data_IF_925463078356
#
_entry.id   IF_925463078356
#
_cell.length_a   1.000
_cell.length_b   1.000
_cell.length_c   1.000
_cell.angle_alpha   90.00
_cell.angle_beta   90.00
_cell.angle_gamma   90.00
#
_symmetry.space_group_name_H-M   'P 1'
#
loop_
_entity.id
_entity.type
_entity.pdbx_description
1 polymer ?
#
# COMPACT_ATOMS: atom_id res chain seq x y z
N UNK A 1 18.91 -4.24 -4.52
CA UNK A 1 17.35 -3.06 -4.47
C UNK A 1 17.14 -2.28 -3.15
N UNK A 2 18.66 -2.30 -2.23
CA UNK A 2 18.28 -1.62 -1.26
C UNK A 2 19.65 -0.88 -0.91
N UNK A 3 19.74 -0.66 0.42
CA UNK A 3 21.16 -0.22 0.77
C UNK A 3 22.51 -1.46 1.05
N UNK A 4 21.50 -2.51 1.37
CA UNK A 4 22.08 -4.50 1.31
C UNK A 4 22.07 -4.67 -0.09
N UNK A 5 22.96 -4.19 -1.07
CA UNK A 5 23.38 -4.75 -2.28
C UNK A 5 22.90 -6.44 -2.80
N UNK A 6 21.79 -6.55 -2.64
CA UNK A 6 20.99 -7.68 -3.21
C UNK A 6 21.90 -8.02 -4.67
N UNK A 7 21.83 -9.37 -5.26
CA UNK A 7 22.77 -9.58 -6.56
C UNK A 7 21.51 -10.56 -7.09
N UNK A 8 21.92 -10.78 -8.09
CA UNK A 8 21.21 -11.56 -9.32
C UNK A 8 21.27 -13.27 -8.77
N UNK A 9 22.62 -13.21 -8.96
CA UNK A 9 23.17 -14.58 -8.40
C UNK A 9 22.35 -15.08 -6.83
N UNK A 10 22.62 -14.62 -5.46
CA UNK A 10 21.91 -14.43 -4.42
C UNK A 10 20.64 -14.83 -4.43
N UNK A 11 19.65 -14.03 -5.32
CA UNK A 11 18.22 -14.09 -5.64
C UNK A 11 18.02 -15.69 -6.21
N UNK A 12 18.58 -15.85 -7.12
CA UNK A 12 19.13 -17.19 -7.88
C UNK A 12 19.28 -18.24 -6.63
N UNK A 13 20.13 -18.67 -6.16
CA UNK A 13 20.46 -18.95 -5.09
C UNK A 13 19.18 -19.48 -3.99
N UNK A 14 18.72 -18.30 -3.71
CA UNK A 14 18.07 -18.33 -2.92
C UNK A 14 16.16 -19.23 -3.50
N UNK A 15 16.59 -18.89 -4.65
CA UNK A 15 15.19 -19.98 -5.18
C UNK A 15 15.48 -21.23 -5.44
N UNK A 16 16.98 -21.34 -5.73
CA UNK A 16 17.12 -22.69 -6.14
C UNK A 16 16.94 -23.46 -5.11
N UNK A 17 17.57 -23.43 -3.58
CA UNK A 17 17.55 -23.37 -2.63
C UNK A 17 16.28 -24.23 -1.84
N UNK A 18 15.23 -22.59 -1.92
CA UNK A 18 13.66 -22.66 -1.61
C UNK A 18 12.77 -24.12 -2.53
N UNK A 19 13.38 -24.09 -3.76
CA UNK A 19 12.46 -24.87 -4.28
C UNK A 19 13.27 -26.27 -4.15
N UNK A 20 14.05 -26.66 -3.88
CA UNK A 20 14.89 -28.10 -3.69
C UNK A 20 14.01 -28.29 -1.93
N UNK A 21 14.38 -27.53 -1.17
CA UNK A 21 13.83 -27.83 0.34
C UNK A 21 12.26 -28.30 0.14
N UNK A 22 11.38 -27.50 -0.39
CA UNK A 22 10.28 -26.66 -0.49
C UNK A 22 9.67 -28.66 -0.91
N UNK A 23 10.36 -28.97 -2.10
CA UNK A 23 9.82 -29.72 -3.10
C UNK A 23 10.26 -31.19 -2.19
N UNK A 24 11.46 -31.41 -1.37
CA UNK A 24 11.96 -32.18 -1.07
C UNK A 24 10.67 -32.86 0.73
N UNK A 25 10.03 -31.51 0.93
CA UNK A 25 9.56 -31.40 2.47
C UNK A 25 7.79 -32.18 1.58
N UNK A 26 7.40 -31.80 0.71
CA UNK A 26 6.01 -31.51 -0.05
C UNK A 26 6.06 -33.30 -0.68
N UNK A 27 7.20 -33.90 -1.11
CA UNK A 27 7.66 -35.01 -1.50
C UNK A 27 6.93 -36.21 -0.73
N UNK A 28 7.57 -35.55 0.91
CA UNK A 28 7.00 -36.53 2.01
C UNK A 28 5.49 -36.98 2.21
N UNK A 29 4.76 -35.56 1.91
CA UNK A 29 3.76 -35.94 2.05
C UNK A 29 2.51 -37.20 0.94
N UNK A 30 3.23 -37.54 0.00
CA UNK A 30 3.15 -38.77 -0.88
C UNK A 30 1.87 -37.79 -2.05
N UNK A 31 1.90 -36.33 -2.19
CA UNK A 31 1.71 -35.99 -3.35
C UNK A 31 2.42 -36.15 -4.98
N UNK A 32 1.31 -35.75 -5.54
CA UNK A 32 2.08 -35.94 -7.07
C UNK A 32 3.35 -35.05 -7.26
N UNK A 33 4.28 -35.94 -7.84
CA UNK A 33 5.40 -35.44 -8.72
C UNK A 33 4.93 -34.01 -9.08
N UNK A 34 4.09 -33.74 -9.94
CA UNK A 34 4.12 -32.41 -11.06
C UNK A 34 3.53 -31.64 -9.66
N UNK A 35 2.10 -32.04 -8.94
CA UNK A 35 1.31 -30.76 -7.69
C UNK A 35 2.81 -30.01 -6.89
N UNK A 36 3.80 -31.32 -6.49
CA UNK A 36 4.77 -31.29 -5.59
C UNK A 36 6.27 -29.99 -6.57
N UNK A 37 6.44 -30.15 -7.04
CA UNK A 37 7.03 -28.77 -8.04
C UNK A 37 6.55 -27.74 -8.53
N UNK A 38 5.05 -27.81 -8.69
CA UNK A 38 4.54 -26.83 -8.77
C UNK A 38 4.61 -25.74 -7.55
N UNK A 39 3.93 -26.14 -6.08
CA UNK A 39 3.57 -25.57 -4.84
C UNK A 39 5.09 -25.16 -4.69
N UNK A 40 6.05 -25.96 -5.19
CA UNK A 40 7.58 -25.69 -4.35
C UNK A 40 8.03 -24.36 -5.01
N UNK A 41 7.54 -24.17 -6.75
CA UNK A 41 7.82 -23.18 -7.48
C UNK A 41 7.11 -21.98 -7.33
N UNK A 42 6.04 -21.75 -6.89
CA UNK A 42 5.35 -20.97 -6.58
C UNK A 42 6.06 -20.21 -4.61
N UNK A 43 5.93 -21.07 -3.79
CA UNK A 43 6.39 -21.03 -3.28
C UNK A 43 7.54 -20.45 -2.92
N UNK A 44 8.83 -20.83 -3.57
CA UNK A 44 10.20 -20.23 -4.07
C UNK A 44 10.27 -18.85 -4.44
N UNK A 45 9.10 -19.05 -5.40
CA UNK A 45 9.29 -17.27 -6.05
C UNK A 45 8.74 -16.50 -5.13
N UNK A 46 8.11 -16.86 -4.20
CA UNK A 46 7.40 -15.74 -3.25
C UNK A 46 8.22 -15.34 -2.27
N UNK A 47 9.47 -16.69 -1.69
CA UNK A 47 10.15 -16.52 -0.30
C UNK A 47 11.18 -15.45 -1.39
N UNK A 48 11.72 -15.58 -2.46
CA UNK A 48 12.75 -14.39 -3.32
C UNK A 48 12.31 -13.82 -3.30
N UNK A 49 11.20 -13.18 -3.59
CA UNK A 49 10.72 -11.95 -3.97
C UNK A 49 10.83 -11.21 -2.47
N UNK A 50 10.17 -11.90 -1.36
CA UNK A 50 10.42 -11.48 -0.29
C UNK A 50 11.85 -11.29 0.51
N UNK A 51 13.07 -12.40 0.24
CA UNK A 51 13.98 -11.48 0.29
C UNK A 51 14.89 -10.74 -0.37
N UNK A 52 14.40 -10.33 -1.68
CA UNK A 52 15.08 -9.21 -2.64
C UNK A 52 14.98 -7.83 -2.32
N UNK A 53 13.74 -7.81 -1.27
CA UNK A 53 12.92 -6.65 -0.48
C UNK A 53 13.50 -6.03 0.53
N UNK A 54 14.10 -7.68 1.12
CA UNK A 54 14.30 -7.38 2.77
C UNK A 54 15.08 -6.06 2.93
N UNK A 55 15.11 -5.63 4.23
CA UNK A 55 16.36 -4.50 4.62
C UNK A 55 16.13 -4.62 6.64
N UNK A 56 17.52 -4.90 6.52
CA UNK A 56 18.05 -5.06 8.33
C UNK A 56 17.72 -6.08 9.05
N UNK A 57 17.51 -7.11 7.65
CA UNK A 57 17.21 -8.47 8.10
C UNK A 57 15.74 -8.72 8.67
N UNK A 58 14.83 -8.00 8.04
CA UNK A 58 13.34 -8.10 7.68
C UNK A 58 13.04 -9.49 7.35
N UNK A 59 13.98 -9.67 6.54
CA UNK A 59 13.66 -11.42 5.54
C UNK A 59 13.68 -12.90 6.73
N UNK A 60 14.51 -12.20 7.50
CA UNK A 60 14.07 -13.36 8.92
C UNK A 60 12.17 -13.87 9.32
N UNK A 61 11.88 -12.94 9.59
CA UNK A 61 10.05 -12.46 9.19
C UNK A 61 9.34 -13.00 8.09
N UNK A 62 9.53 -12.13 7.48
CA UNK A 62 8.83 -11.69 5.70
C UNK A 62 9.01 -13.25 5.32
N UNK A 63 10.17 -13.85 4.76
CA UNK A 63 10.33 -14.89 4.00
C UNK A 63 10.15 -16.17 5.15
N UNK A 64 9.69 -16.41 6.00
CA UNK A 64 9.18 -17.75 6.73
C UNK A 64 7.72 -17.53 6.78
N UNK A 65 7.13 -16.27 7.44
CA UNK A 65 5.90 -16.36 7.09
C UNK A 65 5.37 -16.08 6.08
N UNK A 66 5.59 -15.78 5.07
CA UNK A 66 5.35 -15.64 3.88
C UNK A 66 5.28 -16.99 2.98
N UNK A 67 6.25 -17.42 3.09
CA UNK A 67 6.23 -18.90 2.53
C UNK A 67 5.05 -20.11 3.33
N UNK A 68 5.19 -19.66 4.40
CA UNK A 68 3.94 -20.49 5.21
C UNK A 68 2.69 -20.20 4.86
N UNK A 69 2.62 -18.87 4.90
CA UNK A 69 1.16 -18.77 4.23
C UNK A 69 0.83 -18.72 2.93
N UNK A 70 1.64 -18.68 1.90
CA UNK A 70 1.26 -19.40 0.84
C UNK A 70 1.17 -20.83 0.78
N UNK A 71 2.10 -21.61 1.31
CA UNK A 71 2.16 -22.76 1.54
C UNK A 71 0.75 -23.45 2.23
N UNK A 72 0.15 -23.04 3.06
CA UNK A 72 -0.85 -23.27 3.79
C UNK A 72 -1.96 -23.17 2.96
N UNK A 73 -2.07 -22.30 2.46
CA UNK A 73 -3.54 -22.18 0.89
C UNK A 73 -3.12 -23.05 0.07
N UNK A 74 -1.69 -23.41 -0.73
CA UNK A 74 -1.83 -24.42 -1.61
C UNK A 74 -2.14 -26.12 -0.82
N UNK A 75 -1.68 -26.41 0.66
CA UNK A 75 -2.16 -27.25 1.40
C UNK A 75 -3.31 -27.73 1.84
N UNK A 76 -4.44 -26.58 2.16
CA UNK A 76 -5.65 -26.80 2.81
C UNK A 76 -6.80 -26.21 1.74
N UNK A 77 -6.52 -25.63 0.64
CA UNK A 77 -7.49 -25.84 -0.65
C UNK A 77 -7.31 -26.44 -1.18
N UNK A 78 -8.44 -26.71 -2.41
CA UNK A 78 -8.86 -27.83 -3.67
C UNK A 78 -7.73 -27.02 -4.38
N UNK A 79 -7.31 -28.05 -5.61
CA UNK A 79 -6.40 -27.80 -6.90
C UNK A 79 -7.17 -26.43 -7.66
N UNK A 80 -8.40 -26.11 -7.84
CA UNK A 80 -9.26 -25.68 -8.49
C UNK A 80 -8.25 -24.14 -7.36
N UNK A 81 -8.30 -23.95 -6.23
CA UNK A 81 -8.47 -22.72 -5.68
C UNK A 81 -6.78 -22.63 -5.73
N UNK A 82 -5.87 -23.52 -5.50
CA UNK A 82 -4.25 -23.25 -6.11
C UNK A 82 -4.34 -23.15 -7.38
N UNK A 83 -5.19 -23.22 -8.16
CA UNK A 83 -5.25 -22.65 -9.59
C UNK A 83 -5.34 -21.27 -10.08
N UNK A 84 -6.20 -20.87 -9.31
CA UNK A 84 -6.90 -19.35 -9.20
C UNK A 84 -5.79 -18.61 -8.56
N UNK A 85 -5.33 -19.24 -7.26
CA UNK A 85 -3.92 -18.79 -6.91
C UNK A 85 -3.22 -18.18 -7.45
N UNK A 86 -2.26 -19.18 -8.19
CA UNK A 86 -1.78 -19.30 -9.11
C UNK A 86 -2.13 -18.01 -10.35
N UNK A 87 -3.21 -17.69 -10.91
CA UNK A 87 -3.70 -16.70 -11.57
C UNK A 87 -3.49 -15.60 -10.93
N UNK A 88 -3.54 -15.57 -9.90
CA UNK A 88 -3.70 -13.99 -8.95
C UNK A 88 -2.30 -13.81 -8.76
N UNK A 89 -1.00 -15.06 -8.57
CA UNK A 89 0.69 -15.01 -8.49
C UNK A 89 0.67 -13.87 -9.91
N UNK A 90 0.39 -14.70 -11.51
CA UNK A 90 0.65 -14.14 -12.53
C UNK A 90 0.30 -12.72 -12.36
N UNK A 91 -1.31 -12.59 -12.15
CA UNK A 91 -1.84 -11.07 -12.34
C UNK A 91 -0.82 -10.21 -11.51
N UNK A 92 -0.36 -10.33 -10.18
CA UNK A 92 0.55 -10.08 -9.19
C UNK A 92 1.80 -9.72 -10.33
N UNK A 93 2.66 -10.26 -10.76
CA UNK A 93 3.72 -10.10 -11.63
C UNK A 93 3.09 -9.15 -12.80
N UNK A 94 2.23 -9.16 -13.74
CA UNK A 94 1.88 -8.13 -14.56
C UNK A 94 2.13 -6.91 -14.12
N UNK A 95 0.91 -6.76 -13.20
CA UNK A 95 1.15 -5.00 -12.15
C UNK A 95 1.73 -4.75 -12.04
N UNK A 96 3.08 -5.58 -11.43
CA UNK A 96 4.07 -5.37 -10.59
C UNK A 96 5.00 -4.87 -11.90
N UNK A 97 4.90 -5.51 -13.14
CA UNK A 97 6.26 -5.27 -14.20
C UNK A 97 5.51 -4.19 -15.03
N UNK A 98 4.28 -4.40 -15.15
CA UNK A 98 3.91 -2.97 -15.81
C UNK A 98 3.93 -1.55 -15.06
N UNK A 99 3.82 -1.67 -13.77
CA UNK A 99 3.54 -0.24 -13.15
C UNK A 99 5.23 0.04 -13.28
N UNK A 100 6.33 -0.60 -12.92
CA UNK A 100 7.64 -0.44 -12.78
C UNK A 100 7.97 -0.14 -14.06
N UNK A 101 7.36 -0.73 -15.49
CA UNK A 101 8.00 -0.11 -17.15
C UNK A 101 7.52 1.07 -17.16
N UNK A 102 5.71 1.44 -16.81
CA UNK A 102 5.46 2.71 -17.07
C UNK A 102 5.65 4.04 -15.92
N UNK A 103 6.64 3.71 -14.85
CA UNK A 103 7.49 4.54 -13.66
C UNK A 103 6.57 5.00 -12.44
N UNK A 104 5.64 4.04 -12.35
CA UNK A 104 4.73 4.40 -11.48
C UNK A 104 5.18 4.16 -10.12
N UNK A 105 6.08 2.60 -10.07
CA UNK A 105 7.07 2.00 -9.26
C UNK A 105 8.41 2.37 -9.33
N UNK A 106 9.32 2.55 -8.20
CA UNK A 106 10.48 2.00 -8.45
C UNK A 106 10.47 0.45 -8.39
N UNK A 107 11.66 -0.26 -8.86
CA UNK A 107 12.22 -1.70 -8.54
C UNK A 107 11.78 -2.58 -6.99
N UNK A 108 11.63 -1.60 -5.81
CA UNK A 108 11.56 -2.30 -4.70
C UNK A 108 9.88 -2.27 -4.61
N UNK A 109 9.19 -0.53 -4.99
CA UNK A 109 7.83 -0.75 -4.89
C UNK A 109 6.90 -2.10 -5.85
N UNK A 110 7.57 -2.38 -6.88
CA UNK A 110 7.35 -3.53 -7.51
C UNK A 110 7.22 -4.87 -7.35
N UNK A 111 8.51 -4.90 -6.14
CA UNK A 111 8.07 -6.33 -5.43
C UNK A 111 7.26 -6.26 -4.25
N UNK A 112 7.36 -4.98 -3.33
CA UNK A 112 6.23 -4.71 -2.72
C UNK A 112 5.03 -5.46 -3.38
N UNK A 113 4.81 -4.48 -4.15
CA UNK A 113 3.55 -4.93 -5.06
C UNK A 113 3.25 -5.95 -5.35
N UNK A 114 4.30 -6.72 -5.85
CA UNK A 114 4.67 -8.14 -5.60
C UNK A 114 3.66 -8.95 -5.44
N UNK A 115 4.39 -9.08 -3.49
CA UNK A 115 3.79 -9.66 -2.50
C UNK A 115 2.40 -9.11 -1.77
N UNK A 116 1.96 -8.06 -2.13
CA UNK A 116 0.69 -7.41 -1.80
C UNK A 116 -0.67 -8.10 -2.69
N UNK A 117 -0.14 -7.84 -4.05
CA UNK A 117 -1.13 -8.61 -5.28
C UNK A 117 -0.97 -9.81 -5.02
N UNK A 118 0.17 -10.83 -5.00
CA UNK A 118 -0.60 -11.88 -4.44
C UNK A 118 -1.33 -12.37 -3.35
N UNK A 119 -1.21 -12.00 -2.20
CA UNK A 119 -1.91 -12.17 -1.10
C UNK A 119 -3.27 -11.74 -1.67
N UNK A 120 -3.55 -10.35 -1.71
CA UNK A 120 -5.35 -9.80 -2.54
C UNK A 120 -5.58 -10.64 -3.67
N UNK A 121 -4.95 -11.09 -4.59
CA UNK A 121 -5.67 -11.77 -5.59
C UNK A 121 -5.58 -12.98 -5.76
N UNK A 122 -4.31 -13.75 -5.53
CA UNK A 122 -4.35 -15.09 -4.84
C UNK A 122 -5.23 -15.50 -3.50
N UNK A 123 -5.09 -14.59 -2.48
CA UNK A 123 -6.20 -15.30 -1.40
C UNK A 123 -7.91 -14.04 -1.63
N UNK A 124 -7.18 -13.12 -1.68
CA UNK A 124 -8.82 -12.14 -1.62
C UNK A 124 -9.47 -12.40 -2.40
N UNK A 125 -9.30 -12.67 -3.93
CA UNK A 125 -10.27 -12.90 -5.08
C UNK A 125 -10.88 -11.67 -5.81
N UNK A 126 -11.48 -11.44 -6.42
CA UNK A 126 -12.12 -10.15 -7.14
C UNK A 126 -12.34 -9.30 -5.93
N UNK A 127 -13.65 -9.79 -5.24
CA UNK A 127 -13.92 -8.59 -3.72
C UNK A 127 -12.67 -7.73 -3.53
N UNK A 128 -11.71 -8.59 -2.82
CA UNK A 128 -11.12 -7.60 -3.11
C UNK A 128 -9.94 -7.08 -3.95
N UNK A 129 -9.34 -7.52 -4.85
CA UNK A 129 -8.85 -7.15 -6.01
C UNK A 129 -9.04 -5.90 -6.73
N UNK A 130 -10.52 -5.54 -6.94
CA UNK A 130 -11.20 -4.49 -7.65
C UNK A 130 -10.32 -3.04 -6.80
N UNK A 131 -11.14 -3.12 -5.49
CA UNK A 131 -11.03 -2.15 -5.18
C UNK A 131 -9.66 -1.46 -4.84
N UNK A 132 -8.24 -2.33 -4.60
CA UNK A 132 -6.57 -1.86 -4.28
C UNK A 132 -6.55 -1.46 -5.85
N UNK A 133 -6.93 -1.92 -6.97
CA UNK A 133 -6.78 -2.03 -8.26
C UNK A 133 -7.26 -0.96 -8.49
N UNK A 134 -8.21 -0.31 -8.10
CA UNK A 134 -9.20 0.88 -8.56
C UNK A 134 -8.51 2.20 -7.55
N UNK A 135 -7.83 2.13 -6.75
CA UNK A 135 -7.09 2.68 -5.92
C UNK A 135 -5.82 3.07 -6.32
N UNK A 136 -5.23 2.08 -7.00
CA UNK A 136 -3.60 1.70 -7.55
C UNK A 136 -3.52 2.51 -8.73
N UNK A 137 -4.54 1.91 -9.59
CA UNK A 137 -4.94 2.77 -11.31
C UNK A 137 -5.21 4.30 -11.19
N UNK A 138 -5.98 4.24 -10.58
CA UNK A 138 -6.52 6.02 -10.61
C UNK A 138 -6.05 6.76 -9.57
N UNK A 139 -5.22 6.30 -9.06
CA UNK A 139 -4.46 7.21 -7.78
C UNK A 139 -2.99 7.51 -8.27
N UNK A 140 -2.61 6.55 -9.12
CA UNK A 140 -1.36 6.59 -10.33
C UNK A 140 -1.28 7.03 -11.50
N UNK A 141 -2.61 7.07 -12.44
CA UNK A 141 -2.94 8.26 -13.18
C UNK A 141 -3.16 9.91 -12.97
N UNK A 142 -3.87 9.43 -11.36
CA UNK A 142 -3.60 10.87 -10.70
C UNK A 142 -2.78 11.80 -10.77
N UNK A 143 -1.36 11.06 -10.06
CA UNK A 143 -0.55 11.63 -9.80
C UNK A 143 0.32 12.03 -11.21
N UNK A 144 -0.22 11.79 -12.28
CA UNK A 144 1.05 11.93 -13.40
C UNK A 144 -0.36 13.40 -13.89
N UNK A 145 -1.17 13.96 -13.56
CA UNK A 145 -1.76 15.00 -14.06
C UNK A 145 -1.02 16.50 -13.17
N UNK A 146 -0.98 17.24 -14.22
CA UNK A 146 -0.45 18.04 -13.62
C UNK A 146 1.03 18.57 -13.37
N UNK A 147 2.00 17.12 -14.27
CA UNK A 147 3.62 17.33 -13.30
C UNK A 147 4.26 18.54 -14.15
N UNK A 148 3.75 19.59 -14.70
CA UNK A 148 4.76 20.70 -15.14
C UNK A 148 4.29 21.47 -13.62
N UNK A 149 3.34 21.46 -12.65
CA UNK A 149 2.96 22.37 -11.72
C UNK A 149 3.54 21.87 -10.27
N UNK A 150 3.92 20.37 -10.15
CA UNK A 150 4.19 19.40 -9.37
C UNK A 150 5.51 19.33 -8.93
N UNK A 151 6.09 19.62 -10.32
CA UNK A 151 7.89 19.50 -10.31
C UNK A 151 8.25 20.59 -9.53
N UNK A 152 7.28 22.07 -9.78
CA UNK A 152 7.70 23.26 -8.69
C UNK A 152 7.65 23.09 -7.61
N UNK A 153 7.26 21.93 -6.80
CA UNK A 153 6.56 21.57 -5.32
C UNK A 153 7.71 20.38 -5.31
N UNK A 154 8.22 19.56 -6.41
CA UNK A 154 8.77 18.89 -5.55
C UNK A 154 10.81 19.09 -4.87
N UNK A 155 10.76 20.31 -3.86
CA UNK A 155 11.70 20.42 -3.28
C UNK A 155 11.30 20.32 -1.99
N UNK A 156 9.76 20.53 -2.13
CA UNK A 156 9.18 20.34 -0.64
C UNK A 156 8.85 19.15 0.05
N UNK A 157 8.54 18.18 -1.07
CA UNK A 157 7.57 17.35 -1.22
C UNK A 157 8.99 15.90 -0.38
N UNK A 158 8.63 14.94 0.43
CA UNK A 158 9.87 13.83 0.59
C UNK A 158 9.96 13.20 -0.23
N UNK A 159 8.55 12.58 -1.21
CA UNK A 159 8.54 11.61 -1.99
C UNK A 159 7.91 12.28 -3.06
N UNK A 160 8.28 12.37 -4.31
CA UNK A 160 8.04 12.63 -5.90
C UNK A 160 9.21 12.09 -7.00
N UNK A 161 7.50 11.23 -7.31
CA UNK A 161 8.18 10.30 -8.11
C UNK A 161 7.90 8.37 -8.16
N UNK A 162 8.24 7.60 -8.75
CA UNK A 162 7.82 6.64 -8.64
C UNK A 162 7.76 5.84 -7.03
N UNK A 163 6.45 5.19 -6.72
CA UNK A 163 6.45 4.98 -5.53
C UNK A 163 7.34 3.96 -4.84
N UNK A 164 8.15 3.75 -4.05
CA UNK A 164 8.89 2.63 -2.97
C UNK A 164 8.44 1.79 -2.48
N UNK A 165 8.75 1.03 -2.07
CA UNK A 165 8.13 -0.41 -1.32
C UNK A 165 7.69 0.44 0.18
N UNK A 166 8.07 1.72 1.22
CA UNK A 166 7.49 1.73 1.93
C UNK A 166 5.79 2.52 1.81
N UNK A 167 5.93 3.29 0.80
CA UNK A 167 4.85 3.92 -0.27
C UNK A 167 3.44 2.70 -0.13
N UNK A 168 4.31 1.79 -0.72
CA UNK A 168 3.27 0.44 -1.47
C UNK A 168 2.43 -0.12 0.04
N UNK A 169 3.67 -0.66 1.02
CA UNK A 169 3.00 -0.82 2.51
C UNK A 169 2.54 0.34 3.47
N UNK A 170 2.48 1.49 3.33
CA UNK A 170 2.36 2.16 4.22
C UNK A 170 0.86 2.63 3.53
N UNK A 171 0.30 2.46 2.25
CA UNK A 171 -0.94 2.64 1.66
C UNK A 171 -2.10 1.47 1.32
N UNK A 172 -1.38 0.17 0.87
CA UNK A 172 -2.08 -1.26 0.62
C UNK A 172 -1.79 -1.96 2.01
N UNK A 173 -0.67 -2.14 2.57
CA UNK A 173 -0.26 -2.68 3.94
C UNK A 173 -1.70 -3.15 5.01
N UNK A 174 -1.89 -2.01 5.31
CA UNK A 174 -3.17 -2.11 6.12
C UNK A 174 -4.34 -3.18 5.80
N UNK A 175 -4.33 -2.74 4.42
CA UNK A 175 -5.23 -3.64 3.97
C UNK A 175 -5.26 -5.37 3.54
N UNK A 176 -3.82 -5.37 3.26
CA UNK A 176 -3.22 -6.75 3.16
C UNK A 176 -3.46 -7.67 4.25
N UNK A 177 -2.88 -6.98 5.28
CA UNK A 177 -3.22 -7.79 6.77
C UNK A 177 -4.61 -7.88 7.30
N UNK A 178 -5.22 -7.29 7.09
CA UNK A 178 -6.79 -7.43 7.15
C UNK A 178 -7.45 -8.48 6.77
N UNK A 179 -7.13 -8.55 5.43
CA UNK A 179 -7.31 -9.67 4.10
C UNK A 179 -6.66 -11.11 5.10
N UNK A 180 -5.41 -10.81 5.38
CA UNK A 180 -5.05 -12.23 6.19
C UNK A 180 -5.31 -12.45 7.45
N UNK A 181 -5.52 -11.49 8.55
CA UNK A 181 -6.77 -11.51 9.46
C UNK A 181 -7.84 -12.37 9.21
N UNK A 182 -8.85 -11.77 8.31
CA UNK A 182 -10.07 -12.65 7.85
C UNK A 182 -10.02 -13.57 7.64
N UNK A 183 -8.70 -14.22 6.41
CA UNK A 183 -8.43 -15.46 6.01
C UNK A 183 -7.97 -16.30 7.24
N UNK A 184 -7.60 -15.93 8.27
CA UNK A 184 -7.36 -16.92 9.41
C UNK A 184 -8.53 -16.73 10.51
N UNK A 185 -8.97 -16.08 10.78
CA UNK A 185 -10.26 -15.91 11.50
C UNK A 185 -11.58 -14.86 10.54
N UNK A 186 -12.37 -15.96 9.68
CA UNK A 186 -13.46 -15.10 8.98
C UNK A 186 -14.27 -15.07 9.62
N UNK A 187 -14.47 -14.00 9.47
CA UNK A 187 -15.87 -13.30 9.94
C UNK A 187 -16.00 -11.61 8.62
N UNK A 188 -17.37 -11.29 8.40
CA UNK A 188 -17.54 -10.67 7.73
C UNK A 188 -16.88 -8.96 7.63
N UNK A 189 -16.53 -8.49 8.85
CA UNK A 189 -16.50 -7.30 8.84
C UNK A 189 -14.77 -6.58 8.47
N UNK A 190 -14.08 -8.38 8.26
CA UNK A 190 -12.78 -7.94 7.66
C UNK A 190 -12.96 -7.09 6.39
N UNK A 191 -13.63 -7.49 5.12
CA UNK A 191 -13.89 -7.03 3.99
C UNK A 191 -14.05 -5.84 4.34
N UNK A 192 -15.26 -4.81 5.06
CA UNK A 192 -15.60 -3.70 5.53
C UNK A 192 -14.56 -3.05 6.35
N UNK A 193 -13.34 -3.51 6.52
CA UNK A 193 -11.73 -2.92 7.46
C UNK A 193 -11.19 -2.44 6.55
N UNK A 194 -11.10 -3.46 5.31
CA UNK A 194 -10.28 -4.15 4.17
C UNK A 194 -10.35 -2.52 3.30
N UNK A 195 -11.75 -2.43 2.78
CA UNK A 195 -12.14 -0.97 2.19
C UNK A 195 -12.53 0.13 2.83
N UNK A 196 -12.05 0.48 4.34
CA UNK A 196 -12.16 1.26 4.63
C UNK A 196 -10.38 1.91 4.67
N UNK A 197 -9.83 0.99 5.23
CA UNK A 197 -7.97 1.20 4.98
C UNK A 197 -7.94 1.79 3.44
N UNK A 198 -8.51 1.65 2.63
CA UNK A 198 -8.06 1.70 0.90
C UNK A 198 -9.01 2.82 0.66
N UNK A 199 -9.90 3.32 1.06
CA UNK A 199 -10.89 4.33 1.33
C UNK A 199 -10.06 5.85 1.67
N UNK A 200 -9.21 5.50 3.14
CA UNK A 200 -8.33 6.18 3.66
C UNK A 200 -7.28 6.95 2.65
N UNK A 201 -6.36 5.73 2.42
CA UNK A 201 -5.36 5.95 1.24
C UNK A 201 -5.79 6.57 0.06
N UNK A 202 -6.97 6.63 -0.30
CA UNK A 202 -7.43 7.04 -2.00
C UNK A 202 -8.37 8.66 -1.40
N UNK A 203 -8.54 9.03 -0.37
CA UNK A 203 -9.15 10.04 -0.28
C UNK A 203 -7.76 11.06 0.12
N UNK A 204 -6.73 10.10 1.07
CA UNK A 204 -5.78 11.27 1.23
C UNK A 204 -4.63 11.83 -0.30
N UNK A 205 -4.86 10.54 -1.38
CA UNK A 205 -3.97 10.55 -2.21
C UNK A 205 -4.75 11.32 -3.21
N UNK A 206 -5.88 11.33 -3.42
CA UNK A 206 -6.78 12.11 -4.45
C UNK A 206 -6.76 13.70 -3.45
N UNK A 207 -6.93 14.16 -2.51
CA UNK A 207 -6.97 15.50 -1.52
C UNK A 207 -5.90 15.77 -1.69
N UNK A 208 -4.69 15.39 -1.77
CA UNK A 208 -3.52 16.11 -2.00
C UNK A 208 -3.10 16.01 -3.62
N UNK A 209 -3.34 15.21 -4.34
CA UNK A 209 -3.06 14.96 -6.04
C UNK A 209 -3.89 16.70 -6.85
N UNK A 210 -5.24 16.46 -6.51
CA UNK A 210 -6.47 17.29 -7.04
C UNK A 210 -5.73 18.75 -6.04
N UNK A 211 -5.72 18.39 -4.86
CA UNK A 211 -5.26 19.91 -4.10
C UNK A 211 -3.90 20.61 -4.60
N UNK A 212 -3.36 20.03 -4.80
CA UNK A 212 -2.18 20.92 -5.52
C UNK A 212 -2.16 21.33 -6.82
N UNK A 213 -3.41 20.71 -7.73
CA UNK A 213 -3.92 21.22 -8.60
C UNK A 213 -4.19 23.06 -8.14
N UNK A 214 -4.99 23.15 -7.39
CA UNK A 214 -5.77 24.18 -6.94
C UNK A 214 -4.99 25.73 -6.97
N UNK A 215 -5.78 26.90 -7.59
CA UNK A 215 -5.20 28.34 -7.97
C UNK A 215 -4.97 28.83 -6.62
N UNK A 216 -5.88 28.44 -5.86
CA UNK A 216 -5.71 29.32 -4.36
C UNK A 216 -4.44 28.05 -3.70
N UNK A 217 -4.29 29.29 -2.89
CA UNK A 217 -3.05 28.65 -1.54
C UNK A 217 -4.18 27.64 -0.59
N UNK A 218 -3.78 26.66 -0.36
CA UNK A 218 -4.38 25.63 1.00
C UNK A 218 -3.95 26.37 2.55
N UNK A 219 -4.95 26.32 3.52
CA UNK A 219 -5.22 26.53 4.83
C UNK A 219 -4.55 25.42 5.56
N UNK A 220 -3.76 25.98 6.33
CA UNK A 220 -3.49 24.87 7.49
C UNK A 220 -4.64 24.40 8.36
N UNK A 221 -5.12 22.98 8.55
CA UNK A 221 -6.00 22.34 9.24
C UNK A 221 -6.45 23.12 10.67
N UNK A 222 -4.56 23.29 11.24
CA UNK A 222 -4.70 23.82 12.61
C UNK A 222 -5.19 24.77 13.18
N UNK A 223 -4.35 26.02 12.23
CA UNK A 223 -4.75 27.29 12.48
C UNK A 223 -5.02 28.28 11.41
N UNK A 224 -6.04 27.78 10.36
CA UNK A 224 -6.64 27.87 9.40
C UNK A 224 -6.20 29.03 8.29
N UNK A 225 -4.73 29.39 8.87
CA UNK A 225 -4.00 30.78 7.78
C UNK A 225 -3.19 30.10 6.56
N UNK A 226 -3.22 31.02 5.67
CA UNK A 226 -2.96 30.41 4.09
C UNK A 226 -1.63 29.62 4.55
N UNK A 227 -0.83 28.27 4.33
CA UNK A 227 0.18 27.80 3.79
C UNK A 227 0.80 27.72 2.53
N UNK A 228 1.94 27.76 2.05
CA UNK A 228 2.32 27.13 0.71
C UNK A 228 1.78 25.97 0.38
N UNK A 229 1.19 25.43 -0.76
CA UNK A 229 0.94 24.63 -1.88
C UNK A 229 2.65 23.46 -1.47
N UNK A 230 1.67 22.39 -0.98
CA UNK A 230 2.48 20.90 -0.34
C UNK A 230 3.17 21.25 0.98
N UNK A 231 2.53 22.27 1.90
CA UNK A 231 2.88 22.27 3.21
C UNK A 231 1.95 20.66 4.05
N UNK A 232 2.46 19.91 4.50
CA UNK A 232 1.88 19.21 5.20
C UNK A 232 0.83 19.58 5.95
N UNK A 233 -0.09 18.99 6.27
CA UNK A 233 -1.87 19.71 6.57
C UNK A 233 -2.27 20.48 5.80
N UNK A 234 -1.75 20.88 4.86
CA UNK A 234 -2.58 21.92 4.18
C UNK A 234 -4.01 21.53 3.75
N UNK A 235 -4.97 22.05 4.01
CA UNK A 235 -6.62 21.81 3.25
C UNK A 235 -6.61 22.75 2.55
N UNK A 236 -7.59 22.56 0.98
CA UNK A 236 -8.40 23.13 0.31
C UNK A 236 -9.67 23.11 0.04
N UNK A 237 -10.20 23.63 -0.41
CA UNK A 237 -11.74 23.14 -0.67
C UNK A 237 -12.06 22.13 -1.97
N UNK A 238 -10.78 22.21 -2.82
CA UNK A 238 -10.83 21.22 -3.80
C UNK A 238 -10.32 19.87 -3.54
N UNK A 239 -9.25 20.22 -2.30
CA UNK A 239 -8.71 19.28 -2.13
C UNK A 239 -9.43 18.40 -1.49
N UNK A 240 -10.27 19.15 -0.62
CA UNK A 240 -10.97 18.16 0.22
C UNK A 240 -12.07 17.58 -0.42
N UNK A 241 -12.92 17.91 -1.62
CA UNK A 241 -13.46 17.68 -2.83
C UNK A 241 -12.90 16.28 -3.56
N UNK A 242 -11.55 16.37 -3.75
CA UNK A 242 -11.07 15.36 -4.26
C UNK A 242 -10.87 14.01 -3.15
N UNK A 243 -10.94 14.76 -1.82
CA UNK A 243 -10.50 13.32 -0.74
C UNK A 243 -12.19 12.74 -0.91
N UNK A 244 -13.20 13.66 -0.86
CA UNK A 244 -14.54 12.99 -1.04
C UNK A 244 -14.90 11.98 -2.04
N UNK A 245 -14.50 12.32 -3.09
CA UNK A 245 -14.11 11.59 -4.39
C UNK A 245 -13.57 10.68 -4.28
N UNK A 246 -12.44 10.53 -3.77
CA UNK A 246 -11.47 9.30 -3.71
C UNK A 246 -12.37 8.39 -2.86
N UNK A 247 -12.57 8.46 -1.56
CA UNK A 247 -13.32 8.11 -1.13
C UNK A 247 -14.82 6.75 -1.41
N UNK A 248 -15.66 8.12 -2.09
CA UNK A 248 -16.57 7.85 -2.77
C UNK A 248 -16.29 6.65 -3.44
N UNK A 249 -15.24 7.00 -4.82
CA UNK A 249 -15.23 5.71 -5.64
C UNK A 249 -14.78 4.49 -5.18
N UNK A 250 -14.16 4.27 -3.91
CA UNK A 250 -13.52 3.09 -3.45
C UNK A 250 -15.08 2.19 -2.25
N UNK A 251 -15.66 3.21 -1.93
CA UNK A 251 -16.76 2.90 -1.21
C UNK A 251 -17.51 2.56 -2.32
N UNK A 252 -18.40 2.79 -3.61
CA UNK A 252 -18.73 2.66 -4.55
C UNK A 252 -18.44 1.41 -5.21
N UNK A 253 -17.12 0.84 -5.56
CA UNK A 253 -16.22 -0.10 -6.06
C UNK A 253 -16.77 -0.99 -5.28
N UNK A 254 -16.18 -1.35 -3.34
CA UNK A 254 -16.12 -1.97 -2.63
C UNK A 254 -17.95 -2.97 -2.73
N UNK A 255 -18.93 -2.02 -2.82
CA UNK A 255 -20.14 -2.08 -2.93
C UNK A 255 -20.81 -2.64 -4.03
N UNK A 256 -20.18 -2.45 -4.96
CA UNK A 256 -20.33 -3.12 -6.69
C UNK A 256 -20.03 -4.67 -6.68
N UNK A 257 -18.51 -4.76 -5.97
CA UNK A 257 -18.20 -6.31 -5.65
C UNK A 257 -18.73 -6.96 -4.98
N UNK A 258 -19.41 -6.59 -3.72
CA UNK A 258 -19.73 -7.46 -2.71
C UNK A 258 -20.83 -8.66 -3.25
N UNK A 259 -20.85 -9.95 -3.64
CA UNK A 259 -22.26 -10.77 -3.66
C UNK A 259 -23.16 -10.25 -2.92
N UNK A 260 -24.14 -9.97 -3.63
CA UNK A 260 -25.59 -10.02 -2.69
C UNK A 260 -26.34 -10.75 -1.58
N UNK A 261 -25.65 -12.15 -2.44
CA UNK A 261 -25.81 -13.39 -1.09
C UNK A 261 -24.85 -13.35 -0.08
N UNK A 262 -23.63 -12.81 -0.10
CA UNK A 262 -22.52 -12.94 0.63
C UNK A 262 -22.37 -12.47 2.38
N UNK A 263 -22.13 -13.07 3.63
CA UNK A 263 -22.73 -12.97 4.68
C UNK A 263 -21.92 -11.30 4.88
N UNK A 264 -21.03 -10.68 3.95
CA UNK A 264 -20.06 -9.88 3.99
C UNK A 264 -20.33 -8.69 3.19
N UNK A 265 -21.83 -8.37 2.88
CA UNK A 265 -23.03 -7.71 2.60
C UNK A 265 -22.57 -6.14 2.78
N UNK A 266 -21.97 -5.43 1.49
CA UNK A 266 -21.65 -4.00 1.93
C UNK A 266 -23.16 -3.20 1.10
N UNK A 267 -23.85 -2.62 2.82
CA UNK A 267 -25.54 -2.50 2.06
C UNK A 267 -25.40 -0.75 2.38
N UNK A 268 -26.37 0.01 2.23
CA UNK A 268 -25.93 1.08 2.40
C UNK A 268 -25.48 1.93 3.33
N UNK A 269 -25.45 1.58 4.87
CA UNK A 269 -24.24 1.67 5.84
C UNK A 269 -23.38 1.24 5.51
N UNK A 270 -23.27 0.47 5.46
CA UNK A 270 -21.18 0.23 5.56
C UNK A 270 -20.95 0.78 4.27
N UNK A 271 -21.63 1.14 3.04
CA UNK A 271 -20.98 2.04 2.07
C UNK A 271 -20.86 3.40 2.40
N UNK A 272 -21.93 3.77 3.19
CA UNK A 272 -21.84 5.30 4.21
C UNK A 272 -20.47 5.74 5.32
N UNK A 273 -20.40 3.95 5.69
CA UNK A 273 -18.92 4.16 6.78
C UNK A 273 -18.24 3.95 6.04
N UNK A 274 -17.48 3.37 5.00
CA UNK A 274 -16.42 3.83 3.82
C UNK A 274 -16.09 4.66 3.26
N UNK A 275 -17.25 5.42 3.12
CA UNK A 275 -17.56 6.86 2.73
C UNK A 275 -16.75 7.43 3.62
N UNK A 276 -17.61 7.59 4.76
CA UNK A 276 -16.99 8.96 5.82
C UNK A 276 -16.03 8.18 6.44
N UNK A 277 -15.71 7.24 6.68
CA UNK A 277 -14.33 7.01 7.43
C UNK A 277 -12.90 7.20 6.52
N UNK A 278 -13.07 6.99 5.24
CA UNK A 278 -12.01 7.81 4.26
C UNK A 278 -12.07 9.29 3.89
N UNK A 279 -13.15 9.95 4.53
CA UNK A 279 -13.14 11.48 4.43
C UNK A 279 -12.18 11.78 6.01
N UNK A 280 -12.78 11.34 6.85
CA UNK A 280 -11.94 11.43 8.52
C UNK A 280 -11.09 11.08 8.22
N UNK A 281 -9.92 9.69 7.82
CA UNK A 281 -8.92 9.04 7.53
C UNK A 281 -8.10 10.22 6.61
N UNK A 282 -8.90 11.05 5.77
CA UNK A 282 -8.10 12.28 5.19
C UNK A 282 -7.65 13.40 5.88
N UNK A 283 -8.61 14.21 6.84
CA UNK A 283 -8.33 14.97 7.27
C UNK A 283 -7.74 14.68 8.72
N UNK A 284 -7.19 13.58 8.88
CA UNK A 284 -6.95 12.77 10.45
C UNK A 284 -5.11 12.83 10.08
N UNK A 285 -5.28 12.54 8.88
CA UNK A 285 -3.37 12.52 8.01
C UNK A 285 -2.98 13.94 7.76
N UNK A 286 -3.92 15.18 7.89
CA UNK A 286 -3.50 16.65 7.36
C UNK A 286 -3.50 17.48 8.30
N UNK A 287 -4.27 16.68 10.05
CA UNK A 287 -3.69 16.93 11.69
C UNK A 287 -2.76 16.37 11.71
N UNK A 288 -2.39 14.99 11.51
CA UNK A 288 -0.94 14.53 11.74
C UNK A 288 -0.10 15.07 11.46
N UNK A 289 0.04 15.43 9.77
CA UNK A 289 0.21 16.17 8.91
C UNK A 289 1.08 17.92 9.57
N UNK A 290 0.07 18.15 10.05
CA UNK A 290 0.20 19.96 10.72
C UNK A 290 0.92 19.73 11.80
N UNK A 291 0.69 19.02 12.50
CA UNK A 291 1.03 19.17 13.54
C UNK A 291 2.59 18.16 14.67
N UNK A 292 2.11 16.56 14.02
CA UNK A 292 3.09 16.31 14.33
C UNK A 292 4.67 15.30 13.55
N UNK A 293 3.54 15.50 12.08
CA UNK A 293 4.69 15.05 11.37
C UNK A 293 6.22 15.48 11.22
N UNK A 294 7.36 14.60 11.20
CA UNK A 294 8.72 15.52 11.15
C UNK A 294 8.77 16.25 9.63
N UNK A 295 9.23 17.71 10.15
CA UNK A 295 9.53 18.86 9.28
C UNK A 295 11.43 19.03 9.74
N UNK A 296 11.93 19.42 8.40
CA UNK A 296 13.55 19.36 8.48
C UNK A 296 13.54 20.93 7.90
N UNK A 297 14.86 21.75 8.34
CA UNK A 297 15.35 22.53 7.62
C UNK A 297 16.59 22.39 7.18
N UNK A 298 16.82 22.52 5.70
CA UNK A 298 18.44 22.91 4.65
C UNK A 298 19.21 23.64 5.13
N UNK A 299 20.02 23.24 5.69
CA UNK A 299 21.58 24.59 5.85
C UNK A 299 21.75 25.15 4.68
N UNK A 300 21.28 24.33 3.96
CA UNK A 300 22.43 25.36 2.67
C UNK A 300 21.30 25.97 2.00
N UNK A 301 19.87 26.06 1.90
CA UNK A 301 18.89 26.65 0.91
C UNK A 301 17.67 27.67 1.87
N UNK A 302 18.27 26.96 3.49
CA UNK A 302 17.15 27.42 4.43
C UNK A 302 15.56 27.10 3.92
N UNK A 303 15.38 26.10 2.97
CA UNK A 303 13.84 25.38 2.70
C UNK A 303 13.41 24.42 4.04
N UNK A 304 12.25 24.90 4.23
CA UNK A 304 12.01 23.69 5.41
C UNK A 304 11.09 22.60 4.34
N UNK A 305 11.52 20.95 4.58
CA UNK A 305 11.05 19.79 4.02
C UNK A 305 10.71 18.98 4.45
N UNK A 306 9.67 18.13 3.94
CA UNK A 306 9.73 16.76 5.06
C UNK A 306 11.38 16.09 4.74
N UNK A 307 12.02 16.14 3.84
CA UNK A 307 13.24 15.25 3.63
C UNK A 307 14.54 15.19 4.38
N UNK A 308 15.39 14.00 5.14
CA UNK A 308 16.14 14.13 5.90
C UNK A 308 17.53 14.13 5.67
N UNK A 309 17.21 14.40 3.99
CA UNK A 309 18.63 14.83 3.17
C UNK A 309 18.15 15.86 2.23
N UNK A 310 18.76 17.09 1.55
CA UNK A 310 18.42 18.02 1.13
C UNK A 310 19.49 18.53 0.05
N UNK A 311 19.88 19.15 -0.92
CA UNK A 311 20.78 20.17 -1.63
C UNK A 311 22.27 18.99 -1.58
N UNK A 312 21.94 18.39 -2.71
CA UNK A 312 23.40 17.26 -2.74
C UNK A 312 23.73 16.87 -1.28
N UNK A 313 22.41 15.96 -0.84
CA UNK A 313 22.43 14.72 0.00
C UNK A 313 23.38 15.37 1.53
N UNK A 314 23.20 16.84 1.76
CA UNK A 314 23.32 17.32 2.49
C UNK A 314 22.41 16.83 3.98
N UNK A 315 22.36 16.30 5.14
CA UNK A 315 21.69 15.97 6.25
C UNK A 315 21.09 17.34 6.40
N UNK A 316 19.89 17.59 7.21
CA UNK A 316 18.89 18.63 7.06
C UNK A 316 18.76 18.55 8.87
N UNK A 317 18.32 19.34 9.09
CA UNK A 317 18.04 19.37 10.58
C UNK A 317 16.59 19.81 10.73
N UNK A 318 16.18 18.95 11.63
CA UNK A 318 14.55 18.73 12.07
C UNK A 318 14.26 20.21 13.43
N UNK A 319 13.39 21.12 12.44
CA UNK A 319 12.40 21.81 13.34
C UNK A 319 11.03 21.96 13.63
N UNK A 320 10.47 20.60 13.42
CA UNK A 320 9.21 20.16 14.15
C UNK A 320 8.80 19.13 14.25
N UNK A 321 7.59 18.22 14.75
CA UNK A 321 7.34 17.74 14.84
C UNK A 321 8.38 16.25 15.18
N UNK A 322 7.60 15.15 15.50
CA UNK A 322 8.75 14.23 15.55
C UNK A 322 9.26 12.93 14.63
N UNK A 323 10.67 13.35 14.82
CA UNK A 323 11.99 12.57 13.90
C UNK A 323 11.43 11.75 13.30
N UNK A 324 10.56 10.55 13.71
CA UNK A 324 10.40 9.18 13.57
C UNK A 324 9.10 9.11 12.67
N UNK A 325 8.45 10.27 12.78
CA UNK A 325 6.95 10.46 11.91
C UNK A 325 7.14 10.60 11.09
N UNK A 326 7.24 10.33 9.62
CA UNK A 326 7.60 10.48 8.36
C UNK A 326 5.80 10.35 7.32
N UNK A 327 5.67 10.77 6.42
CA UNK A 327 4.83 10.99 5.79
C UNK A 327 3.91 9.10 5.77
N UNK A 328 4.83 8.27 5.33
CA UNK A 328 4.21 7.13 5.34
C UNK A 328 3.61 6.26 6.51
N UNK A 329 4.38 6.89 7.28
CA UNK A 329 3.85 6.58 9.17
C UNK A 329 2.44 6.99 9.22
N UNK A 330 2.73 8.65 9.03
CA UNK A 330 1.56 9.07 8.84
C UNK A 330 0.04 8.50 7.98
N UNK A 331 0.36 7.90 6.72
CA UNK A 331 -0.41 7.11 5.92
C UNK A 331 -1.04 6.04 6.59
N UNK A 332 0.05 5.26 7.44
CA UNK A 332 -0.46 4.58 8.17
C UNK A 332 -1.11 4.34 9.25
N UNK A 333 -0.96 5.37 9.78
CA UNK A 333 -1.53 5.88 11.30
C UNK A 333 -3.25 6.79 10.98
N UNK A 334 -3.41 6.96 9.57
CA UNK A 334 -4.79 7.55 9.04
C UNK A 334 -5.45 5.98 8.10
N UNK A 335 -4.79 5.47 7.68
CA UNK A 335 -5.37 4.05 7.42
C UNK A 335 -5.83 3.08 9.15
N UNK A 336 -5.07 3.09 9.83
CA UNK A 336 -5.64 2.62 10.99
C UNK A 336 -6.67 3.36 11.90
N UNK A 337 -7.20 4.85 11.82
CA UNK A 337 -7.85 5.31 11.90
C UNK A 337 -8.96 5.34 11.60
N UNK A 338 -9.02 4.76 9.91
CA UNK A 338 -10.20 4.69 9.12
C UNK A 338 -10.77 3.48 9.85
N UNK A 339 -10.35 2.50 10.30
CA UNK A 339 -9.88 0.81 10.73
C UNK A 339 -10.51 0.99 12.41
N UNK A 340 -10.30 1.87 12.72
CA UNK A 340 -10.76 1.99 14.29
C UNK A 340 -12.25 2.93 14.33
N UNK A 341 -12.30 3.53 13.64
CA UNK A 341 -13.53 4.48 13.27
C UNK A 341 -14.80 3.38 12.94
N UNK A 342 -14.47 2.57 12.04
CA UNK A 342 -15.38 1.40 11.99
C UNK A 342 -15.82 0.39 12.71
N UNK A 343 -14.17 0.20 13.17
CA UNK A 343 -14.89 -0.86 14.67
C UNK A 343 -15.74 -0.36 15.44
N UNK A 344 -15.55 0.73 15.91
CA UNK A 344 -16.46 1.65 17.11
C UNK A 344 -17.89 2.00 16.42
N UNK A 345 -17.92 1.80 15.59
CA UNK A 345 -19.81 2.63 14.67
C UNK A 345 -20.28 0.92 14.37
N UNK A 346 -19.52 0.50 13.45
CA UNK A 346 -20.09 -0.97 13.18
C UNK A 346 -20.88 -2.10 14.27
#
# INVERSE_FOLDING_TARGET
IGPDKKSVEGSTAMFLSSLVIVAAALALTGRPAGEVLWFAALVAFFATVCEAISYQGSDNLTVPLGAALVLHYLLTHTRGDAAIFSLGVGMAVVVALLSYRLKFLSSSGAAATFILGTIVFGIGRWPYTLPILTFFILSSLLSKLGKRRKQKLAGMIEKGGARDAWQVIANGGPGGLLLILGYIWPHPIWFLLYAASLAAATADTWGTEIGTLSRNDPRSIVTFKPVPVGTSGGISVIGTLGSALGSLVLAGVSWLVTPQNSPAVVGLREFMLIFAAGIAASLFDSLLGATLQARFRCPVCSKVTEKSHHCRGVKTEIVGGLAWLNNDRVNMAAAAFAVLLVLIIY
#
